data_IF_328642710913
#
_entry.id   IF_328642710913
#
_cell.length_a   1.000
_cell.length_b   1.000
_cell.length_c   1.000
_cell.angle_alpha   90.00
_cell.angle_beta   90.00
_cell.angle_gamma   90.00
#
_symmetry.space_group_name_H-M   'P 1'
#
loop_
_entity.id
_entity.type
_entity.pdbx_description
1 polymer ?
#
# COMPACT_ATOMS: atom_id res chain seq x y z
N UNK A 1 18.05 18.14 -30.77
CA UNK A 1 18.41 19.46 -30.13
C UNK A 1 18.79 18.88 -28.58
N UNK A 2 20.00 19.55 -28.04
CA UNK A 2 20.34 18.92 -27.14
C UNK A 2 19.38 19.59 -26.03
N UNK A 3 19.02 19.36 -24.71
CA UNK A 3 18.49 19.05 -23.97
C UNK A 3 18.72 20.80 -23.13
N UNK A 4 20.12 20.22 -22.50
CA UNK A 4 20.94 21.02 -21.49
C UNK A 4 21.42 22.43 -22.37
N UNK A 5 21.23 22.55 -23.42
CA UNK A 5 21.68 23.99 -24.22
C UNK A 5 19.69 24.96 -24.24
N UNK A 6 18.61 23.72 -24.38
CA UNK A 6 17.20 24.74 -24.43
C UNK A 6 16.94 24.66 -22.72
N UNK A 7 17.59 24.05 -21.42
CA UNK A 7 17.25 24.46 -20.17
C UNK A 7 17.97 25.94 -19.78
N UNK A 8 19.44 25.97 -20.40
CA UNK A 8 20.48 26.78 -20.02
C UNK A 8 19.87 28.27 -20.83
N UNK A 9 18.82 28.06 -21.96
CA UNK A 9 18.37 29.16 -22.92
C UNK A 9 17.08 29.53 -22.27
N UNK A 10 16.22 28.76 -21.17
CA UNK A 10 14.93 29.32 -20.62
C UNK A 10 15.81 29.89 -19.02
N UNK A 11 16.44 29.50 -18.67
CA UNK A 11 17.05 29.92 -17.27
C UNK A 11 17.58 31.39 -17.49
N UNK A 12 17.90 31.91 -18.89
CA UNK A 12 18.29 33.13 -19.24
C UNK A 12 17.30 34.08 -19.73
N UNK A 13 15.97 33.66 -20.62
CA UNK A 13 15.17 33.88 -21.19
C UNK A 13 13.89 34.62 -20.12
N UNK A 14 14.16 36.61 -20.27
CA UNK A 14 13.12 36.74 -19.48
C UNK A 14 12.11 36.67 -19.05
N UNK A 15 11.35 37.02 -17.91
CA UNK A 15 9.80 36.45 -17.74
C UNK A 15 8.80 37.25 -18.59
N UNK A 16 9.45 37.77 -19.72
CA UNK A 16 7.98 38.36 -20.63
C UNK A 16 8.50 37.41 -21.77
N UNK A 17 9.71 37.04 -22.05
CA UNK A 17 9.49 35.71 -23.27
C UNK A 17 9.16 34.95 -22.71
N UNK A 18 9.27 34.38 -21.23
CA UNK A 18 8.71 32.92 -21.17
C UNK A 18 7.08 33.22 -20.71
N UNK A 19 6.25 33.91 -20.54
CA UNK A 19 5.55 34.61 -20.66
C UNK A 19 4.66 34.43 -21.90
N UNK A 20 5.23 35.58 -23.28
CA UNK A 20 4.64 35.29 -24.58
C UNK A 20 4.62 34.05 -24.95
N UNK A 21 6.03 33.16 -24.59
CA UNK A 21 5.97 32.00 -25.53
C UNK A 21 4.89 30.76 -24.12
N UNK A 22 4.43 30.86 -23.42
CA UNK A 22 3.64 30.12 -22.34
C UNK A 22 2.27 30.32 -23.20
N UNK A 23 1.90 31.55 -23.76
CA UNK A 23 0.31 31.79 -24.23
C UNK A 23 0.77 31.56 -25.98
N UNK A 24 1.67 31.16 -26.50
CA UNK A 24 1.63 31.18 -27.40
C UNK A 24 1.94 29.36 -27.48
N UNK A 25 2.42 28.59 -26.69
CA UNK A 25 1.83 27.24 -26.30
C UNK A 25 0.08 27.31 -26.42
N UNK A 26 -0.34 27.92 -25.49
CA UNK A 26 -1.44 27.97 -25.07
C UNK A 26 -2.34 28.08 -26.10
N UNK A 27 -2.12 29.05 -27.05
CA UNK A 27 -2.94 29.63 -28.43
C UNK A 27 -2.81 28.24 -29.54
N UNK A 28 -1.65 27.55 -29.09
CA UNK A 28 -1.35 26.14 -30.25
C UNK A 28 -2.00 25.44 -29.93
N UNK A 29 -1.95 24.72 -28.39
CA UNK A 29 -3.21 23.90 -27.67
C UNK A 29 -4.53 24.12 -27.93
N UNK A 30 -4.75 25.31 -28.20
CA UNK A 30 -6.34 25.73 -28.20
C UNK A 30 -6.57 25.58 -29.77
N UNK A 31 -6.04 25.85 -30.71
CA UNK A 31 -6.29 25.71 -32.49
C UNK A 31 -5.93 23.96 -32.50
N UNK A 32 -4.76 23.20 -31.74
CA UNK A 32 -5.38 22.18 -31.84
C UNK A 32 -6.10 21.33 -31.55
N UNK A 33 -7.10 21.41 -30.21
CA UNK A 33 -8.30 21.04 -30.06
C UNK A 33 -9.20 21.48 -30.48
N UNK A 34 -9.05 22.79 -31.11
CA UNK A 34 -10.36 23.25 -32.69
C UNK A 34 -10.34 22.76 -33.25
N UNK A 35 -9.24 21.76 -33.75
CA UNK A 35 -9.21 21.11 -35.02
C UNK A 35 -9.66 19.71 -34.81
N UNK A 36 -9.52 18.89 -33.87
CA UNK A 36 -9.57 17.65 -33.41
C UNK A 36 -11.24 17.70 -32.80
N UNK A 37 -11.72 18.86 -32.71
CA UNK A 37 -13.04 19.18 -32.57
C UNK A 37 -13.62 19.16 -34.07
N UNK A 38 -12.76 19.77 -35.01
CA UNK A 38 -14.17 19.56 -36.14
C UNK A 38 -13.26 18.65 -36.87
N UNK A 39 -12.49 17.59 -36.90
CA UNK A 39 -12.18 15.90 -37.93
C UNK A 39 -13.23 15.45 -37.31
N UNK A 40 -13.95 15.24 -36.03
CA UNK A 40 -14.94 14.86 -35.39
C UNK A 40 -16.26 15.06 -35.66
N UNK A 41 -16.48 16.21 -36.62
CA UNK A 41 -17.97 16.60 -36.75
C UNK A 41 -18.29 15.66 -37.95
N UNK A 42 -17.36 15.33 -38.84
CA UNK A 42 -17.73 14.66 -40.27
C UNK A 42 -18.25 13.43 -39.85
N UNK A 43 -17.95 12.60 -38.44
CA UNK A 43 -18.49 11.21 -39.10
C UNK A 43 -19.25 10.89 -37.94
N UNK A 44 -20.68 11.40 -38.12
CA UNK A 44 -21.41 10.58 -36.79
C UNK A 44 -22.87 11.63 -37.36
N UNK A 45 -23.39 11.56 -38.36
CA UNK A 45 -25.23 11.83 -38.44
C UNK A 45 -26.35 10.42 -38.40
N UNK A 46 -26.24 10.52 -36.82
CA UNK A 46 -27.69 10.14 -35.98
C UNK A 46 -27.56 9.81 -34.66
N UNK A 47 -28.59 10.19 -33.89
CA UNK A 47 -29.08 10.18 -32.61
C UNK A 47 -28.13 9.62 -31.58
N UNK A 48 -27.52 11.04 -30.69
CA UNK A 48 -28.57 11.42 -29.91
C UNK A 48 -28.26 10.43 -28.67
N UNK A 49 -28.15 10.51 -27.50
CA UNK A 49 -28.46 12.11 -26.61
C UNK A 49 -27.27 12.18 -25.36
N UNK A 50 -27.16 13.36 -24.64
CA UNK A 50 -26.35 14.27 -24.11
C UNK A 50 -26.36 13.24 -22.72
N UNK A 51 -25.11 13.31 -22.48
CA UNK A 51 -25.11 13.40 -20.40
C UNK A 51 -23.49 15.01 -19.94
N UNK A 52 -23.56 15.72 -19.28
CA UNK A 52 -23.05 16.76 -19.12
C UNK A 52 -21.57 16.13 -18.41
N UNK A 53 -20.56 16.91 -18.55
CA UNK A 53 -19.53 16.64 -17.45
C UNK A 53 -19.25 18.09 -17.03
N UNK A 54 -19.59 18.12 -15.58
CA UNK A 54 -19.29 19.46 -14.27
C UNK A 54 -19.53 18.53 -12.70
N UNK A 55 -18.83 18.39 -12.23
CA UNK A 55 -17.35 19.56 -11.70
C UNK A 55 -17.94 20.27 -10.26
N UNK A 56 -17.04 19.79 -9.14
CA UNK A 56 -17.21 20.45 -8.22
C UNK A 56 -17.86 20.27 -6.97
N UNK A 57 -17.66 20.13 -5.66
CA UNK A 57 -17.42 20.72 -4.39
C UNK A 57 -19.14 21.21 -3.28
N UNK A 58 -19.15 20.59 -2.30
CA UNK A 58 -19.77 21.39 -0.90
C UNK A 58 -21.28 21.24 -0.79
N UNK A 59 -21.89 20.28 0.28
CA UNK A 59 -21.56 20.91 2.17
C UNK A 59 -22.93 21.51 2.42
N UNK A 60 -23.37 21.61 3.61
CA UNK A 60 -24.36 22.14 4.07
C UNK A 60 -25.57 22.18 2.95
N UNK A 61 -27.04 22.08 4.14
CA UNK A 61 -27.43 21.54 5.18
C UNK A 61 -29.21 22.06 5.00
N UNK A 62 -29.83 21.25 6.04
CA UNK A 62 -31.38 21.76 6.16
C UNK A 62 -32.39 22.12 5.60
N UNK A 63 -33.48 22.15 6.06
CA UNK A 63 -34.99 22.22 5.72
C UNK A 63 -36.03 21.92 5.32
N UNK A 64 -36.95 21.25 6.02
CA UNK A 64 -38.14 21.40 6.35
C UNK A 64 -39.53 21.19 5.03
N UNK A 65 -40.06 20.15 5.02
CA UNK A 65 -41.40 19.95 4.60
C UNK A 65 -42.17 19.85 3.46
N UNK A 66 -43.34 19.29 2.67
CA UNK A 66 -44.72 19.32 3.84
C UNK A 66 -45.18 18.42 3.28
N UNK A 67 -45.94 17.07 4.26
CA UNK A 67 -47.54 16.98 3.78
C UNK A 67 -47.65 16.03 2.72
N UNK A 68 -48.49 14.68 2.13
CA UNK A 68 -49.37 14.00 3.62
C UNK A 68 -49.51 12.47 3.08
N UNK A 69 -49.76 11.74 3.98
CA UNK A 69 -50.91 10.77 4.26
C UNK A 69 -51.88 10.21 3.19
N UNK A 70 -52.72 8.62 3.33
CA UNK A 70 -52.86 7.81 3.83
C UNK A 70 -52.05 6.51 3.71
N UNK A 71 -52.46 5.56 4.27
CA UNK A 71 -52.66 5.09 6.02
C UNK A 71 -51.62 4.02 5.88
N UNK A 72 -52.39 2.47 6.37
CA UNK A 72 -51.70 1.41 7.09
C UNK A 72 -52.18 -0.29 7.00
N UNK A 73 -51.38 -0.58 7.50
CA UNK A 73 -52.08 -1.58 8.45
C UNK A 73 -50.72 -2.26 8.80
N UNK A 74 -50.56 -2.73 10.44
CA UNK A 74 -49.80 -3.07 11.69
C UNK A 74 -48.76 -4.39 11.38
N UNK A 75 -47.85 -4.57 11.68
CA UNK A 75 -47.64 -5.16 12.75
C UNK A 75 -46.48 -5.56 13.93
N UNK A 76 -46.44 -5.46 15.16
CA UNK A 76 -45.54 -5.16 15.94
C UNK A 76 -44.58 -6.01 16.34
N UNK A 77 -43.40 -5.99 16.81
CA UNK A 77 -42.88 -5.91 18.26
C UNK A 77 -41.48 -5.50 17.89
N UNK A 78 -40.88 -4.73 19.61
CA UNK A 78 -39.56 -4.64 19.88
C UNK A 78 -38.96 -5.48 20.84
N UNK A 79 -37.77 -6.10 20.91
CA UNK A 79 -36.75 -6.51 21.56
C UNK A 79 -35.15 -5.85 21.67
N UNK A 80 -35.36 -5.01 22.32
CA UNK A 80 -33.63 -4.81 22.84
C UNK A 80 -33.42 -5.92 23.92
N UNK A 81 -32.33 -6.21 24.29
CA UNK A 81 -31.88 -6.82 24.87
C UNK A 81 -30.40 -6.79 24.93
N UNK A 82 -29.44 -6.52 26.03
CA UNK A 82 -27.88 -6.25 25.77
C UNK A 82 -27.81 -7.79 26.66
N UNK A 83 -26.29 -8.06 26.33
CA UNK A 83 -26.00 -9.08 26.89
C UNK A 83 -24.44 -9.03 27.69
N UNK A 84 -24.59 -9.16 29.31
CA UNK A 84 -23.50 -8.69 29.68
C UNK A 84 -22.52 -10.18 30.14
N UNK A 85 -21.11 -9.84 30.17
CA UNK A 85 -20.18 -10.07 30.31
C UNK A 85 -20.30 -10.82 31.76
N UNK A 86 -20.28 -11.99 32.26
CA UNK A 86 -20.28 -12.51 33.59
C UNK A 86 -18.62 -11.91 34.52
N UNK A 87 -18.70 -11.41 35.39
CA UNK A 87 -17.77 -11.68 36.89
C UNK A 87 -17.88 -12.89 37.49
N UNK A 88 -17.16 -13.16 37.68
CA UNK A 88 -16.93 -13.57 39.43
C UNK A 88 -15.64 -13.61 40.20
N UNK A 89 -15.40 -13.18 41.31
CA UNK A 89 -14.77 -12.74 42.08
C UNK A 89 -14.25 -13.11 43.45
N UNK A 90 -13.40 -12.47 44.07
CA UNK A 90 -13.21 -12.72 45.57
C UNK A 90 -12.26 -11.27 45.86
N UNK A 91 -11.97 -10.56 47.02
CA UNK A 91 -12.39 -10.02 48.25
C UNK A 91 -11.48 -9.95 49.08
N UNK A 92 -11.27 -9.23 50.10
CA UNK A 92 -9.86 -8.50 50.66
C UNK A 92 -9.43 -7.95 50.73
N UNK A 93 -8.41 -7.18 51.06
CA UNK A 93 -9.16 -6.01 52.05
C UNK A 93 -8.32 -4.69 51.84
N UNK A 94 -9.10 -3.44 51.73
CA UNK A 94 -9.10 -2.95 52.98
C UNK A 94 -7.90 -2.23 54.03
N UNK A 95 -7.80 -0.78 54.01
CA UNK A 95 -6.43 0.06 54.80
C UNK A 95 -6.64 1.28 54.26
N UNK A 96 -7.44 2.14 55.27
CA UNK A 96 -7.96 3.41 55.42
C UNK A 96 -6.93 4.71 56.57
N UNK A 97 -6.14 5.25 56.09
CA UNK A 97 -6.27 6.39 57.36
C UNK A 97 -5.37 7.75 56.31
N UNK A 98 -5.87 8.71 55.85
CA UNK A 98 -6.46 10.24 56.87
C UNK A 98 -5.39 10.60 57.73
N UNK A 99 -4.93 11.93 57.46
CA UNK A 99 -5.64 13.24 58.04
C UNK A 99 -4.68 14.07 57.45
N UNK A 100 -5.47 15.43 56.34
CA UNK A 100 -5.67 16.72 57.09
C UNK A 100 -4.96 17.71 56.98
N UNK A 101 -4.29 18.43 56.03
CA UNK A 101 -4.42 20.04 56.10
C UNK A 101 -2.98 20.94 57.28
N UNK A 102 -3.31 22.28 57.21
CA UNK A 102 -3.31 22.88 56.20
C UNK A 102 -2.25 24.40 56.38
N UNK A 103 -2.36 25.94 55.22
CA UNK A 103 -1.72 26.86 55.73
C UNK A 103 -1.29 27.43 54.85
N UNK A 104 -1.85 28.38 53.93
CA UNK A 104 -0.93 30.03 53.20
C UNK A 104 -0.16 30.20 52.51
N UNK A 105 -0.14 31.10 51.95
CA UNK A 105 0.43 30.91 50.05
C UNK A 105 1.22 32.30 50.27
N UNK A 106 1.33 32.26 48.75
CA UNK A 106 2.80 33.61 48.78
C UNK A 106 3.94 33.19 48.17
N UNK A 107 4.55 33.09 46.81
CA UNK A 107 5.35 33.69 46.18
C UNK A 107 4.94 33.66 45.02
N UNK A 108 4.94 34.89 44.15
CA UNK A 108 5.00 35.06 42.83
C UNK A 108 6.50 35.20 41.82
N UNK A 109 6.60 34.28 41.29
CA UNK A 109 7.77 34.45 40.39
C UNK A 109 7.07 34.58 39.12
N UNK A 110 7.62 35.87 38.63
CA UNK A 110 7.14 35.92 36.52
C UNK A 110 8.06 35.33 36.20
N UNK A 111 7.69 34.21 35.01
CA UNK A 111 7.92 33.62 34.39
C UNK A 111 7.46 34.41 33.39
N UNK A 112 8.27 34.91 32.05
CA UNK A 112 7.60 35.73 30.95
C UNK A 112 7.18 34.46 30.06
N UNK A 113 5.95 35.07 29.02
CA UNK A 113 5.22 33.90 28.17
C UNK A 113 6.31 33.64 27.22
N UNK A 114 6.90 32.35 26.95
CA UNK A 114 7.77 31.99 25.83
C UNK A 114 6.37 31.72 25.14
N UNK A 115 6.76 32.30 24.00
CA UNK A 115 5.32 32.04 23.00
C UNK A 115 6.00 30.75 22.33
N UNK A 116 4.48 30.14 22.01
CA UNK A 116 4.56 28.34 21.11
C UNK A 116 4.89 28.70 19.74
N UNK A 117 6.73 28.63 19.69
CA UNK A 117 7.17 28.70 18.14
C UNK A 117 6.52 27.45 17.77
N UNK A 118 5.83 27.92 16.76
CA UNK A 118 4.79 26.80 15.74
C UNK A 118 5.75 26.66 14.72
N UNK A 119 6.28 25.78 15.07
CA UNK A 119 7.08 24.87 14.12
C UNK A 119 6.08 24.53 13.06
N UNK A 120 6.62 25.04 11.93
CA UNK A 120 5.62 24.30 10.53
C UNK A 120 5.67 22.93 10.50
N UNK A 121 4.66 22.25 10.82
CA UNK A 121 4.43 20.90 10.76
C UNK A 121 3.70 20.34 9.42
N UNK A 122 5.47 20.37 8.91
CA UNK A 122 5.35 19.91 7.24
C UNK A 122 4.44 18.83 6.87
N UNK A 123 3.42 18.74 5.98
CA UNK A 123 2.61 18.13 5.80
C UNK A 123 3.41 16.31 5.28
N UNK A 124 3.27 15.70 6.00
CA UNK A 124 3.67 14.39 5.90
C UNK A 124 3.13 13.73 5.30
N UNK A 125 4.09 13.88 3.75
CA UNK A 125 3.55 12.84 2.64
C UNK A 125 3.14 11.21 2.76
N UNK A 126 2.42 10.56 2.21
CA UNK A 126 2.59 9.27 2.82
C UNK A 126 3.55 7.97 2.00
N UNK A 127 4.39 9.05 1.28
CA UNK A 127 6.18 8.21 1.58
C UNK A 127 7.02 8.55 2.87
N UNK A 128 6.82 9.39 2.86
CA UNK A 128 7.45 9.63 4.10
C UNK A 128 6.67 8.90 5.79
N UNK A 129 5.50 9.27 5.86
CA UNK A 129 5.03 8.47 6.78
C UNK A 129 5.62 6.73 6.80
N UNK A 130 5.13 6.36 5.45
CA UNK A 130 5.33 4.82 5.42
C UNK A 130 7.01 4.74 6.23
N UNK A 131 7.76 5.99 5.45
CA UNK A 131 9.28 5.64 6.04
C UNK A 131 9.72 5.85 7.67
N UNK A 132 9.08 6.90 7.88
CA UNK A 132 8.92 6.83 9.65
C UNK A 132 9.17 5.88 10.08
N UNK A 133 7.91 4.30 10.22
CA UNK A 133 7.97 3.52 10.58
C UNK A 133 9.14 2.29 10.42
N UNK A 134 9.96 2.53 9.50
CA UNK A 134 10.88 1.73 9.22
C UNK A 134 12.10 1.05 10.50
N UNK A 135 12.39 1.72 11.39
CA UNK A 135 12.81 1.41 12.29
C UNK A 135 11.90 0.11 13.31
N UNK A 136 10.66 0.53 13.82
CA UNK A 136 9.84 -0.44 14.54
C UNK A 136 9.55 -1.53 13.93
N UNK A 137 9.53 -1.50 12.85
CA UNK A 137 8.93 -2.14 11.87
C UNK A 137 9.95 -3.40 11.16
N UNK A 138 11.32 -2.66 11.14
CA UNK A 138 12.41 -3.67 11.06
C UNK A 138 13.36 -4.03 12.01
N UNK A 139 12.75 -3.89 13.80
CA UNK A 139 13.29 -4.08 14.78
C UNK A 139 12.80 -5.34 14.82
N UNK A 140 11.13 -5.54 14.65
CA UNK A 140 10.48 -6.49 14.87
C UNK A 140 10.81 -7.67 13.95
N UNK A 141 10.72 -7.23 12.62
CA UNK A 141 11.09 -8.14 11.69
C UNK A 141 12.23 -8.72 11.88
N UNK A 142 13.75 -8.12 11.74
CA UNK A 142 14.62 -8.66 12.51
C UNK A 142 14.52 -9.53 13.73
N UNK A 143 13.75 -9.33 14.62
CA UNK A 143 13.56 -10.28 15.75
C UNK A 143 12.66 -11.77 15.22
N UNK A 144 11.97 -11.14 14.59
CA UNK A 144 11.04 -12.56 14.13
C UNK A 144 11.75 -13.49 13.30
N UNK A 145 12.48 -12.71 12.29
CA UNK A 145 13.64 -13.89 11.48
C UNK A 145 14.57 -14.18 12.48
N UNK A 146 14.51 -14.41 13.43
CA UNK A 146 15.62 -15.21 14.15
C UNK A 146 14.86 -17.07 14.26
N UNK A 147 13.39 -17.36 13.98
CA UNK A 147 13.03 -18.08 13.89
C UNK A 147 12.65 -18.92 12.50
N UNK A 148 12.72 -20.14 12.51
CA UNK A 148 12.63 -21.00 11.01
C UNK A 148 10.99 -20.65 10.27
N UNK A 149 11.12 -20.36 9.15
CA UNK A 149 9.77 -19.85 8.47
C UNK A 149 8.94 -21.01 8.64
N UNK A 150 9.27 -22.58 8.50
CA UNK A 150 8.45 -23.58 8.73
C UNK A 150 8.27 -23.62 9.87
N UNK A 151 8.74 -22.92 10.86
CA UNK A 151 8.37 -23.61 12.24
C UNK A 151 7.16 -22.82 12.57
N UNK A 152 7.45 -21.11 12.81
CA UNK A 152 6.32 -20.26 12.57
C UNK A 152 5.21 -20.65 12.03
N UNK A 153 5.05 -20.95 10.55
CA UNK A 153 3.93 -21.25 9.70
C UNK A 153 3.09 -22.64 10.54
N UNK A 154 3.90 -23.75 10.75
CA UNK A 154 3.46 -24.92 11.99
C UNK A 154 2.41 -24.41 12.50
N UNK A 155 3.18 -23.22 14.05
CA UNK A 155 2.36 -22.95 14.90
C UNK A 155 1.02 -22.24 14.79
N UNK A 156 1.48 -21.51 13.60
CA UNK A 156 -0.12 -20.71 13.33
C UNK A 156 -0.85 -21.32 12.46
N UNK A 157 -0.75 -22.72 11.65
CA UNK A 157 -1.41 -23.58 11.11
C UNK A 157 -1.72 -25.19 11.98
N UNK A 158 -2.64 -25.70 12.29
CA UNK A 158 -2.42 -26.53 12.58
C UNK A 158 -3.49 -27.66 11.77
N UNK A 159 -4.41 -27.07 10.27
CA UNK A 159 -4.84 -27.17 9.91
C UNK A 159 -4.05 -27.53 8.42
N UNK A 160 -4.12 -28.71 7.09
CA UNK A 160 -3.85 -28.45 5.74
C UNK A 160 -4.88 -28.04 4.92
N UNK A 161 -4.79 -26.84 5.03
CA UNK A 161 -6.04 -26.23 4.04
C UNK A 161 -5.35 -24.64 3.92
N UNK A 162 -5.93 -24.24 2.72
CA UNK A 162 -5.47 -22.86 2.27
C UNK A 162 -6.60 -21.71 2.76
N UNK A 163 -5.80 -21.18 4.09
CA UNK A 163 -6.10 -20.15 4.87
C UNK A 163 -6.13 -18.53 4.53
N UNK A 164 -5.58 -18.02 3.16
CA UNK A 164 -5.37 -17.08 2.49
C UNK A 164 -6.27 -16.25 2.88
N UNK A 165 -7.69 -16.84 2.86
CA UNK A 165 -8.65 -16.11 2.88
C UNK A 165 -8.89 -15.33 4.69
N UNK A 166 -9.07 -16.40 5.41
CA UNK A 166 -9.17 -15.97 6.78
C UNK A 166 -7.88 -15.55 7.36
N UNK A 167 -6.54 -15.37 6.51
CA UNK A 167 -5.81 -14.78 7.14
C UNK A 167 -5.69 -13.23 6.88
N UNK A 168 -6.76 -12.69 5.87
CA UNK A 168 -7.14 -11.71 5.52
C UNK A 168 -8.40 -10.97 6.41
N UNK A 169 -9.32 -11.99 6.55
CA UNK A 169 -10.19 -11.64 6.96
C UNK A 169 -10.09 -11.13 8.95
N UNK A 170 -9.16 -11.81 9.52
CA UNK A 170 -9.24 -11.97 11.03
C UNK A 170 -8.48 -10.42 11.22
N UNK A 171 -7.69 -9.87 10.09
CA UNK A 171 -7.41 -8.52 10.26
C UNK A 171 -8.36 -7.63 9.37
N UNK A 172 -9.06 -7.85 8.66
CA UNK A 172 -10.33 -6.74 8.96
C UNK A 172 -10.62 -6.16 9.79
N UNK A 173 -11.37 -4.92 9.49
CA UNK A 173 -12.01 -4.13 10.34
C UNK A 173 -11.04 -4.08 12.08
N UNK A 174 -10.05 -4.15 11.99
CA UNK A 174 -8.85 -4.36 13.64
C UNK A 174 -8.08 -3.38 13.42
N UNK A 175 -7.98 -2.54 14.44
CA UNK A 175 -6.68 -1.49 14.36
C UNK A 175 -5.87 -2.08 15.07
N UNK A 176 -6.07 -3.16 15.78
CA UNK A 176 -4.89 -3.62 17.37
C UNK A 176 -4.56 -5.25 17.41
N UNK A 177 -5.18 -5.47 15.84
CA UNK A 177 -4.29 -6.99 15.25
C UNK A 177 -2.96 -7.07 15.42
N UNK A 178 -2.11 -8.04 16.25
CA UNK A 178 -1.03 -8.01 16.58
C UNK A 178 0.00 -8.15 15.16
N UNK A 179 1.53 -7.86 15.28
CA UNK A 179 2.19 -7.93 14.31
C UNK A 179 1.85 -9.27 13.39
N UNK A 180 2.42 -9.88 13.79
CA UNK A 180 2.36 -11.76 13.26
C UNK A 180 1.01 -11.89 12.71
N UNK A 181 0.00 -11.35 12.82
CA UNK A 181 -1.17 -11.72 12.14
C UNK A 181 -1.48 -10.54 10.83
N UNK A 182 -0.78 -9.05 11.15
CA UNK A 182 -0.84 -8.36 9.95
C UNK A 182 0.33 -8.67 9.03
N UNK A 183 1.62 -9.39 9.49
CA UNK A 183 2.37 -10.11 8.58
C UNK A 183 1.72 -11.72 7.58
N UNK A 184 1.12 -12.54 8.44
CA UNK A 184 0.71 -13.48 7.51
C UNK A 184 -0.74 -13.11 6.69
N UNK A 185 -1.91 -11.17 7.05
CA UNK A 185 -2.40 -11.05 6.32
C UNK A 185 -1.63 -10.53 4.78
N UNK A 186 -0.48 -10.09 5.15
CA UNK A 186 0.24 -9.54 4.17
C UNK A 186 0.72 -10.34 3.41
N UNK A 187 1.38 -12.01 3.66
CA UNK A 187 1.73 -12.87 2.59
C UNK A 187 0.21 -13.20 2.26
N UNK A 188 -0.31 -13.46 2.72
CA UNK A 188 -1.93 -13.77 2.44
C UNK A 188 -2.33 -12.83 0.90
N UNK A 189 -2.30 -11.40 1.04
CA UNK A 189 -2.25 -10.90 0.15
C UNK A 189 -1.39 -10.72 -0.93
N UNK A 190 -0.02 -10.84 -0.61
CA UNK A 190 0.87 -11.14 -1.86
C UNK A 190 1.04 -12.25 -2.39
N UNK A 191 0.48 -13.42 -1.98
CA UNK A 191 0.21 -14.85 -2.54
C UNK A 191 -1.44 -15.08 -2.94
N UNK A 192 -1.66 -13.98 -3.35
CA UNK A 192 -2.93 -13.88 -3.70
C UNK A 192 -2.03 -13.18 -5.63
N UNK A 193 -1.48 -12.25 -5.10
CA UNK A 193 -1.07 -11.45 -6.46
C UNK A 193 0.20 -12.17 -6.66
N UNK A 194 0.93 -12.91 -6.24
CA UNK A 194 1.54 -14.02 -7.30
C UNK A 194 0.65 -15.07 -7.82
N UNK A 195 -0.43 -15.52 -7.05
CA UNK A 195 -1.16 -16.52 -7.92
C UNK A 195 -2.07 -16.03 -9.25
N UNK A 196 -2.35 -14.93 -8.81
CA UNK A 196 -2.93 -14.30 -9.91
C UNK A 196 -2.18 -13.53 -11.36
N UNK A 197 -0.87 -13.20 -10.92
CA UNK A 197 0.40 -12.70 -11.77
C UNK A 197 0.92 -14.11 -12.67
N UNK A 198 1.04 -15.03 -11.72
CA UNK A 198 0.92 -16.64 -12.79
C UNK A 198 0.02 -16.72 -13.69
N UNK A 199 -1.04 -16.53 -13.18
CA UNK A 199 -2.69 -16.91 -14.25
C UNK A 199 -2.30 -16.29 -15.49
N UNK A 200 -2.06 -14.63 -15.10
CA UNK A 200 -1.78 -13.93 -16.46
C UNK A 200 -0.55 -14.45 -17.35
N UNK A 201 0.34 -14.64 -16.78
CA UNK A 201 1.79 -15.47 -17.70
C UNK A 201 1.40 -16.56 -17.76
N UNK A 202 0.86 -17.37 -17.70
CA UNK A 202 0.11 -18.68 -17.93
C UNK A 202 -0.87 -18.77 -19.30
N UNK A 203 -1.26 -17.47 -18.98
CA UNK A 203 -2.62 -17.03 -20.82
C UNK A 203 -1.79 -16.24 -21.40
N UNK A 204 -0.42 -16.05 -21.48
CA UNK A 204 0.19 -15.12 -22.44
C UNK A 204 -0.35 -13.66 -22.42
N UNK A 205 -0.57 -13.64 -21.39
CA UNK A 205 -1.33 -11.74 -21.00
C UNK A 205 -0.31 -10.89 -20.48
N UNK A 206 -0.08 -9.60 -20.94
CA UNK A 206 1.03 -9.05 -20.12
C UNK A 206 0.41 -9.02 -18.75
N UNK A 207 1.48 -8.92 -17.74
CA UNK A 207 1.19 -9.07 -16.23
C UNK A 207 0.42 -7.47 -15.67
N UNK A 208 -0.08 -7.78 -14.31
CA UNK A 208 -0.65 -6.16 -14.13
C UNK A 208 0.15 -5.75 -13.46
N UNK A 209 1.31 -6.68 -12.85
CA UNK A 209 2.36 -5.66 -12.43
C UNK A 209 3.54 -5.24 -13.40
N UNK A 210 3.62 -5.40 -14.72
CA UNK A 210 4.38 -5.17 -15.38
C UNK A 210 3.81 -3.81 -16.46
N UNK A 211 2.48 -4.05 -16.12
CA UNK A 211 1.62 -2.92 -16.81
C UNK A 211 2.05 -1.56 -15.86
N UNK A 212 1.90 -1.92 -14.30
CA UNK A 212 1.74 -0.84 -13.48
C UNK A 212 3.09 -0.29 -13.13
N UNK A 213 4.06 -1.02 -13.29
CA UNK A 213 5.68 -0.98 -13.37
C UNK A 213 6.12 0.24 -14.15
N UNK A 214 5.54 -0.32 -15.80
CA UNK A 214 6.43 1.22 -16.55
C UNK A 214 4.86 2.23 -16.77
N UNK A 215 3.85 1.90 -16.15
CA UNK A 215 2.84 3.33 -16.31
C UNK A 215 3.21 4.08 -14.86
N UNK A 216 4.31 3.80 -13.81
CA UNK A 216 4.76 4.60 -12.31
C UNK A 216 5.85 5.14 -13.45
N UNK A 217 7.34 4.15 -14.35
CA UNK A 217 8.32 4.74 -14.87
C UNK A 217 8.25 5.73 -15.66
N UNK A 218 7.15 5.90 -16.97
CA UNK A 218 6.63 6.98 -17.75
C UNK A 218 5.62 7.21 -17.64
N UNK A 219 5.38 8.09 -16.31
CA UNK A 219 4.10 8.52 -15.35
C UNK A 219 2.50 8.64 -16.47
N UNK A 220 2.46 7.31 -17.12
CA UNK A 220 1.34 6.78 -17.68
C UNK A 220 0.25 6.80 -16.95
N UNK A 221 -0.54 7.61 -16.31
CA UNK A 221 -2.39 7.61 -16.00
C UNK A 221 -2.91 6.65 -16.52
N UNK A 222 -3.06 5.82 -17.95
CA UNK A 222 -3.52 5.17 -18.64
C UNK A 222 -3.64 3.81 -18.43
N UNK A 223 -2.19 3.53 -18.32
CA UNK A 223 -1.58 2.52 -17.47
C UNK A 223 -1.79 2.15 -15.61
N UNK A 224 -1.71 3.06 -15.16
CA UNK A 224 -1.70 2.90 -13.72
C UNK A 224 -3.44 2.95 -13.12
N UNK A 225 -4.39 3.50 -14.20
CA UNK A 225 -5.99 3.11 -14.27
C UNK A 225 -6.15 2.05 -14.05
N UNK A 226 -7.22 1.21 -13.73
CA UNK A 226 -7.95 0.18 -13.10
C UNK A 226 -8.61 -0.15 -14.13
N UNK A 227 -7.98 -1.67 -14.91
CA UNK A 227 -8.89 -2.69 -15.75
C UNK A 227 -9.51 -3.55 -15.11
N UNK A 228 -10.92 -3.40 -15.05
CA UNK A 228 -11.95 -4.09 -14.39
C UNK A 228 -12.12 -5.81 -14.80
N UNK A 229 -11.85 -5.97 -16.27
CA UNK A 229 -12.16 -7.32 -16.86
C UNK A 229 -11.42 -8.74 -16.36
N UNK A 230 -10.21 -8.45 -16.33
CA UNK A 230 -9.26 -9.43 -16.17
C UNK A 230 -9.12 -10.28 -14.58
N UNK A 231 -9.13 -9.18 -13.55
CA UNK A 231 -9.39 -9.61 -12.30
C UNK A 231 -10.92 -10.29 -12.45
N UNK A 232 -11.86 -9.58 -12.89
CA UNK A 232 -13.08 -10.44 -12.89
C UNK A 232 -13.28 -11.74 -13.81
N UNK A 233 -12.47 -11.83 -14.48
CA UNK A 233 -12.31 -13.11 -15.43
C UNK A 233 -12.08 -14.61 -14.59
N UNK A 234 -10.99 -14.05 -13.89
CA UNK A 234 -10.35 -14.62 -12.71
C UNK A 234 -10.95 -15.52 -11.89
N UNK A 235 -12.07 -14.14 -10.98
CA UNK A 235 -12.85 -14.73 -10.26
C UNK A 235 -13.90 -15.83 -10.69
N UNK A 236 -14.47 -15.60 -12.01
CA UNK A 236 -15.59 -15.80 -12.68
C UNK A 236 -15.46 -17.85 -12.89
N UNK A 237 -13.71 -17.87 -12.90
CA UNK A 237 -13.21 -19.04 -13.01
C UNK A 237 -13.05 -20.23 -11.55
N UNK A 238 -13.80 -19.45 -10.21
CA UNK A 238 -13.48 -20.22 -9.53
C UNK A 238 -14.94 -20.52 -8.37
N UNK A 239 -15.43 -21.41 -7.93
CA UNK A 239 -16.54 -22.28 -7.22
C UNK A 239 -16.08 -21.20 -5.62
N UNK A 240 -16.25 -19.87 -5.69
CA UNK A 240 -15.99 -18.79 -4.65
C UNK A 240 -17.68 -18.53 -4.41
N UNK A 241 -17.51 -18.56 -2.85
CA UNK A 241 -18.72 -17.08 -2.12
C UNK A 241 -18.24 -15.79 -2.65
N UNK A 242 -19.46 -15.07 -3.30
CA UNK A 242 -19.69 -13.32 -3.21
C UNK A 242 -18.33 -12.63 -2.05
N UNK A 243 -18.72 -13.21 -0.96
CA UNK A 243 -18.11 -12.56 0.17
C UNK A 243 -16.57 -12.74 0.17
N UNK A 244 -15.96 -13.93 -0.37
CA UNK A 244 -14.92 -14.77 -0.62
C UNK A 244 -14.40 -14.19 -1.54
N UNK A 245 -14.92 -13.82 -2.82
CA UNK A 245 -14.47 -13.20 -3.97
C UNK A 245 -14.09 -12.11 -3.95
N UNK A 246 -14.92 -11.28 -3.02
CA UNK A 246 -14.57 -9.60 -2.77
C UNK A 246 -13.30 -9.66 -1.75
N UNK A 247 -13.50 -10.63 -0.60
CA UNK A 247 -12.29 -10.27 -0.32
C UNK A 247 -10.27 -10.79 -0.94
N UNK A 248 -10.77 -12.19 -2.02
CA UNK A 248 -9.84 -12.20 -2.28
C UNK A 248 -9.60 -10.82 -3.72
N UNK A 249 -10.64 -10.10 -4.45
CA UNK A 249 -10.26 -9.14 -5.03
C UNK A 249 -9.61 -8.04 -4.56
N UNK A 250 -9.80 -7.52 -2.77
CA UNK A 250 -8.65 -7.07 -2.00
C UNK A 250 -7.82 -6.79 -2.22
N UNK A 251 -7.48 -8.79 -1.76
CA UNK A 251 -6.21 -9.28 -1.79
C UNK A 251 -5.36 -9.44 -3.02
N UNK A 252 -5.78 -9.16 -3.77
CA UNK A 252 -5.06 -9.51 -5.24
C UNK A 252 -4.40 -7.64 -5.27
N UNK A 253 -5.58 -6.82 -5.58
CA UNK A 253 -5.25 -5.49 -5.64
C UNK A 253 -4.38 -5.18 -4.42
N UNK A 254 -3.69 -5.60 -3.26
CA UNK A 254 -2.58 -5.21 -2.19
C UNK A 254 -1.89 -5.91 -2.94
N UNK A 255 -1.92 -7.70 -2.98
CA UNK A 255 -0.71 -8.13 -3.68
C UNK A 255 0.33 -7.89 -4.57
N UNK A 256 -0.51 -7.19 -6.42
CA UNK A 256 0.01 -6.83 -6.99
C UNK A 256 0.66 -5.40 -6.66
N UNK A 257 -0.08 -4.55 -5.57
CA UNK A 257 0.57 -3.55 -5.34
C UNK A 257 1.60 -3.56 -4.67
N UNK A 258 1.96 -4.56 -3.23
CA UNK A 258 3.67 -4.92 -3.11
C UNK A 258 4.39 -5.52 -4.26
N UNK A 259 3.72 -6.86 -5.23
CA UNK A 259 4.76 -7.06 -6.60
C UNK A 259 5.45 -5.80 -7.24
N UNK A 260 4.33 -4.59 -7.28
CA UNK A 260 4.73 -3.18 -8.42
C UNK A 260 5.86 -2.94 -7.42
N UNK A 261 6.02 -2.53 -6.21
CA UNK A 261 6.64 -2.03 -5.29
C UNK A 261 7.98 -3.01 -5.11
N UNK A 262 7.86 -4.01 -5.08
CA UNK A 262 9.13 -5.16 -4.99
C UNK A 262 9.96 -4.78 -6.18
N UNK A 263 9.33 -4.68 -7.32
CA UNK A 263 10.08 -4.80 -8.77
C UNK A 263 10.64 -3.51 -9.32
N UNK A 264 10.32 -2.42 -9.04
CA UNK A 264 10.65 -1.32 -8.89
C UNK A 264 12.18 -1.04 -8.27
N UNK A 265 11.89 -1.54 -6.54
CA UNK A 265 13.07 -1.54 -5.88
C UNK A 265 13.86 -2.17 -6.15
N UNK A 266 13.62 -3.44 -6.99
CA UNK A 266 14.72 -4.34 -7.08
C UNK A 266 15.53 -3.42 -8.52
N UNK A 267 14.56 -2.80 -9.40
CA UNK A 267 15.17 -2.27 -10.62
C UNK A 267 16.09 -0.77 -10.15
N UNK A 268 15.65 -0.12 -8.93
CA UNK A 268 17.06 0.46 -8.56
C UNK A 268 17.81 -0.36 -7.88
N UNK A 269 18.16 -1.02 -6.86
CA UNK A 269 18.88 -1.98 -6.38
C UNK A 269 19.92 -2.42 -7.60
N UNK A 270 19.63 -2.68 -8.58
CA UNK A 270 20.64 -3.08 -9.72
C UNK A 270 20.94 -1.81 -10.27
N UNK A 271 19.84 -0.67 -10.97
CA UNK A 271 21.12 0.51 -11.35
C UNK A 271 21.82 0.84 -10.35
N UNK A 272 21.85 0.91 -8.68
CA UNK A 272 22.58 1.12 -7.86
C UNK A 272 23.87 0.17 -7.61
N UNK A 273 24.12 -0.69 -8.35
CA UNK A 273 24.65 -1.97 -8.46
C UNK A 273 24.71 -3.06 -7.33
N UNK A 274 24.00 -3.01 -6.47
CA UNK A 274 23.54 -3.64 -5.03
C UNK A 274 22.99 -5.01 -5.25
N UNK A 275 22.94 -5.85 -4.35
CA UNK A 275 22.35 -7.01 -4.15
C UNK A 275 20.90 -6.81 -4.79
N UNK A 276 20.67 -8.16 -5.67
CA UNK A 276 19.50 -7.96 -6.30
C UNK A 276 18.35 -8.70 -5.36
N UNK A 277 18.25 -8.85 -3.79
CA UNK A 277 17.10 -9.22 -3.01
C UNK A 277 16.64 -7.93 -2.37
N UNK A 278 14.99 -8.09 -2.95
CA UNK A 278 13.85 -6.77 -2.74
C UNK A 278 12.85 -7.52 -1.79
N UNK A 279 12.71 -8.74 -1.34
CA UNK A 279 11.88 -9.59 -0.97
C UNK A 279 11.34 -8.78 0.33
N UNK A 280 11.80 -8.64 0.79
CA UNK A 280 12.16 -8.19 2.35
C UNK A 280 11.10 -6.27 2.36
N UNK A 281 11.06 -5.40 0.93
CA UNK A 281 10.47 -4.75 0.73
C UNK A 281 8.47 -5.01 1.08
N UNK A 282 8.53 -6.15 0.54
CA UNK A 282 6.95 -6.81 0.87
C UNK A 282 6.54 -6.98 2.42
N UNK A 283 7.92 -7.78 2.90
CA UNK A 283 7.51 -7.74 4.44
C UNK A 283 7.27 -6.92 5.21
N UNK A 284 8.00 -5.42 4.70
CA UNK A 284 7.71 -3.91 5.60
C UNK A 284 6.48 -3.39 4.94
N UNK A 285 5.45 -3.91 3.86
CA UNK A 285 4.65 -3.31 3.63
C UNK A 285 3.59 -3.68 3.97
N UNK A 286 3.51 -5.18 4.19
CA UNK A 286 2.59 -6.16 4.56
C UNK A 286 2.68 -5.35 6.33
N UNK A 287 3.65 -5.27 7.32
CA UNK A 287 3.43 -4.71 8.58
C UNK A 287 3.21 -3.05 8.40
N UNK A 288 3.18 -2.36 7.23
CA UNK A 288 2.71 -0.97 7.75
C UNK A 288 1.09 -0.70 6.62
N UNK A 289 0.89 -1.82 6.52
CA UNK A 289 -0.80 -1.89 5.77
C UNK A 289 -1.28 -0.81 5.79
N UNK A 290 -1.48 -0.01 6.83
CA UNK A 290 -2.35 1.56 7.04
C UNK A 290 -1.54 2.91 5.97
N UNK A 291 -0.06 2.62 6.19
CA UNK A 291 0.16 3.20 5.51
C UNK A 291 0.70 2.96 3.71
N UNK A 292 0.46 2.02 3.52
CA UNK A 292 0.63 1.57 2.26
C UNK A 292 -0.13 1.77 1.61
N UNK A 293 -1.50 1.51 2.22
CA UNK A 293 -2.70 1.47 1.16
C UNK A 293 -3.28 3.02 1.05
N UNK A 294 -2.67 3.74 1.61
CA UNK A 294 -2.85 5.19 0.93
C UNK A 294 -1.52 5.88 0.05
N UNK A 295 -0.59 4.62 -0.09
CA UNK A 295 0.48 5.33 -1.00
C UNK A 295 0.41 4.96 -2.52
N UNK A 296 0.11 5.91 -3.19
CA UNK A 296 -0.40 5.65 -4.57
C UNK A 296 0.84 5.54 -5.64
N UNK A 297 0.34 4.85 -6.37
CA UNK A 297 1.41 3.94 -7.68
C UNK A 297 2.63 5.54 -8.42
N UNK A 298 2.21 6.41 -8.31
CA UNK A 298 3.04 7.29 -8.62
C UNK A 298 4.04 8.33 -7.48
N UNK A 299 3.44 7.40 -6.51
CA UNK A 299 4.29 7.79 -4.95
C UNK A 299 5.39 7.17 -4.57
N UNK A 300 5.44 5.86 -5.18
CA UNK A 300 6.65 5.01 -4.76
C UNK A 300 8.38 4.96 -5.47
N UNK A 301 8.61 5.78 -6.17
CA UNK A 301 9.28 6.12 -6.65
C UNK A 301 10.16 6.92 -5.72
N UNK A 302 9.57 7.91 -5.38
CA UNK A 302 9.76 8.73 -3.71
C UNK A 302 9.89 8.19 -2.78
N UNK A 303 9.23 7.26 -2.86
CA UNK A 303 9.32 6.00 -1.09
C UNK A 303 10.62 5.49 -1.42
N UNK A 304 11.22 4.95 -2.73
CA UNK A 304 12.56 4.31 -3.03
C UNK A 304 12.98 5.13 -2.78
N UNK A 305 13.42 6.43 -3.07
CA UNK A 305 14.50 7.32 -3.22
C UNK A 305 14.20 7.73 -1.60
N UNK A 306 13.63 7.49 -0.79
CA UNK A 306 14.19 8.03 0.79
C UNK A 306 15.01 6.64 0.82
N UNK A 307 14.85 5.42 0.45
CA UNK A 307 15.49 4.59 1.33
C UNK A 307 16.95 4.03 0.34
N UNK A 308 16.96 4.38 -0.64
CA UNK A 308 17.89 4.03 -1.94
C UNK A 308 18.31 5.52 -2.56
N UNK A 309 18.92 6.37 -2.01
CA UNK A 309 18.65 7.77 -2.84
C UNK A 309 19.68 7.84 -3.78
N UNK A 310 19.11 8.33 -4.92
CA UNK A 310 19.37 8.00 -6.67
C UNK A 310 21.04 9.02 -6.81
N UNK A 311 21.25 9.83 -5.67
CA UNK A 311 22.47 10.43 -5.59
C UNK A 311 23.35 9.58 -5.36
N UNK A 312 24.90 9.64 -5.49
CA UNK A 312 26.07 8.52 -4.65
C UNK A 312 26.30 9.36 -3.24
N UNK A 313 26.01 10.68 -3.63
CA UNK A 313 26.24 11.28 -2.46
C UNK A 313 25.48 11.59 -0.86
N UNK A 314 24.44 11.48 -1.76
CA UNK A 314 23.54 11.39 -0.67
C UNK A 314 23.67 10.38 0.78
N UNK A 315 23.68 10.72 1.67
CA UNK A 315 23.65 9.59 2.96
C UNK A 315 22.01 8.53 2.81
N UNK A 316 23.34 7.78 2.82
CA UNK A 316 21.88 6.47 3.01
C UNK A 316 21.06 6.28 4.28
N UNK A 317 19.93 6.25 4.14
CA UNK A 317 19.03 6.18 5.45
C UNK A 317 20.26 5.25 6.47
N UNK A 318 19.92 5.44 7.79
CA UNK A 318 20.35 4.62 8.71
C UNK A 318 19.26 4.23 9.87
N UNK A 319 19.21 2.88 10.75
CA UNK A 319 18.57 2.78 11.68
C UNK A 319 19.45 1.80 12.64
N UNK A 320 18.93 1.88 14.04
CA UNK A 320 19.90 1.31 14.80
C UNK A 320 18.62 0.29 14.99
N UNK A 321 19.13 -1.25 15.37
CA UNK A 321 18.72 -2.03 15.98
C UNK A 321 19.40 -3.12 17.33
N UNK A 322 18.55 -3.25 18.17
CA UNK A 322 18.73 -4.08 18.80
C UNK A 322 19.19 -5.44 18.29
N UNK A 323 20.48 -5.70 18.42
CA UNK A 323 20.90 -7.43 18.67
C UNK A 323 20.86 -8.04 19.66
N UNK A 324 21.18 -7.67 20.68
CA UNK A 324 20.75 -8.57 22.23
C UNK A 324 20.52 -7.70 23.09
N UNK A 325 20.46 -7.87 24.30
CA UNK A 325 20.31 -6.85 25.45
C UNK A 325 20.24 -5.74 25.49
N UNK A 326 21.79 -5.32 25.52
CA UNK A 326 22.56 -4.24 25.71
C UNK A 326 23.32 -3.78 24.12
N UNK A 327 22.98 -4.25 23.23
CA UNK A 327 23.89 -4.05 21.98
C UNK A 327 22.85 -3.25 20.88
N UNK A 328 22.77 -2.14 21.19
CA UNK A 328 22.49 -1.43 19.73
C UNK A 328 23.40 -1.48 19.09
N UNK A 329 23.41 -1.92 17.41
CA UNK A 329 24.42 -1.41 16.38
C UNK A 329 23.25 -0.74 15.20
N UNK A 330 24.09 0.57 14.38
CA UNK A 330 23.86 0.88 13.16
C UNK A 330 23.97 0.15 11.91
N UNK A 331 22.83 0.53 11.13
CA UNK A 331 22.74 -0.53 9.96
C UNK A 331 21.89 0.39 8.63
N UNK A 332 22.42 0.35 7.72
CA UNK A 332 22.07 1.25 6.31
C UNK A 332 20.58 0.37 6.21
N UNK A 333 19.62 1.14 6.39
CA UNK A 333 17.94 0.37 5.91
C UNK A 333 17.98 -0.55 4.66
N UNK A 334 18.37 -0.33 2.89
CA UNK A 334 18.96 -1.11 2.53
C UNK A 334 19.49 -2.39 2.76
N UNK A 335 21.15 -2.38 3.24
CA UNK A 335 21.16 -3.58 3.84
C UNK A 335 20.73 -4.52 4.64
N UNK A 336 20.00 -4.11 5.70
CA UNK A 336 19.02 -4.93 6.71
C UNK A 336 17.80 -5.40 5.77
N UNK A 337 17.40 -4.84 4.57
CA UNK A 337 16.01 -5.39 3.36
C UNK A 337 16.91 -6.84 3.00
N UNK A 338 17.95 -6.08 2.15
CA UNK A 338 18.88 -7.43 1.26
C UNK A 338 18.82 -8.67 2.76
N UNK A 339 19.92 -8.40 3.52
CA UNK A 339 19.63 -9.01 4.65
C UNK A 339 17.88 -10.12 5.02
N UNK A 340 17.24 -9.66 5.28
CA UNK A 340 16.16 -10.33 5.53
C UNK A 340 15.36 -11.24 4.16
N UNK A 341 15.62 -10.40 3.04
CA UNK A 341 15.36 -11.27 1.76
C UNK A 341 15.34 -12.06 1.92
N UNK A 342 15.99 -12.50 1.95
CA UNK A 342 16.07 -14.56 1.84
C UNK A 342 15.42 -15.35 2.94
N UNK A 343 15.38 -15.57 4.28
CA UNK A 343 14.54 -15.54 4.93
C UNK A 343 12.94 -14.96 3.92
N UNK A 344 12.52 -14.23 3.71
CA UNK A 344 11.32 -13.75 3.50
C UNK A 344 10.89 -14.43 2.16
N UNK A 345 11.48 -14.31 1.77
CA UNK A 345 11.38 -15.61 0.27
C UNK A 345 11.54 -17.04 0.90
N UNK A 346 11.73 -17.53 1.57
CA UNK A 346 11.46 -18.99 2.16
C UNK A 346 10.11 -18.76 3.33
N UNK A 347 10.24 -17.67 3.87
CA UNK A 347 8.22 -18.05 4.74
C UNK A 347 8.06 -17.63 3.50
N UNK A 348 7.89 -16.92 2.48
CA UNK A 348 7.10 -16.89 0.95
C UNK A 348 6.47 -18.06 0.69
N UNK A 349 7.61 -18.90 0.30
CA UNK A 349 7.52 -20.63 0.04
C UNK A 349 7.12 -21.38 0.93
N UNK A 350 7.34 -21.01 1.78
CA UNK A 350 6.69 -21.77 2.92
C UNK A 350 5.55 -21.59 3.20
N UNK A 351 5.14 -20.39 3.48
CA UNK A 351 3.57 -20.01 3.45
C UNK A 351 2.55 -20.46 2.29
N UNK A 352 2.82 -20.59 1.18
CA UNK A 352 2.50 -21.44 -0.11
C UNK A 352 2.58 -22.57 -0.45
N UNK A 353 3.13 -23.24 0.23
CA UNK A 353 3.70 -24.84 0.68
C UNK A 353 2.51 -25.63 1.11
N UNK A 354 2.42 -26.78 0.64
CA UNK A 354 1.04 -27.61 0.97
C UNK A 354 -0.17 -27.50 1.16
N UNK A 355 -0.58 -26.62 0.27
CA UNK A 355 -2.14 -26.81 0.32
C UNK A 355 -2.29 -28.11 -0.19
N UNK A 356 -3.32 -28.80 -0.38
CA UNK A 356 -3.80 -29.84 -0.87
C UNK A 356 -5.14 -29.16 -1.46
N UNK A 357 -5.32 -30.00 -2.65
CA UNK A 357 -6.57 -28.93 -3.40
C UNK A 357 -5.73 -27.53 -4.13
N UNK A 358 -4.80 -27.03 -3.93
CA UNK A 358 -4.32 -25.76 -4.60
C UNK A 358 -3.84 -26.38 -6.28
N UNK A 359 -4.56 -25.94 -7.09
CA UNK A 359 -4.09 -26.07 -8.66
C UNK A 359 -2.76 -25.93 -8.59
N UNK A 360 -2.02 -27.13 -9.18
CA UNK A 360 -0.55 -27.58 -9.23
C UNK A 360 -0.01 -26.71 -10.56
N UNK A 361 0.06 -25.13 -10.28
CA UNK A 361 0.74 -24.76 -11.93
C UNK A 361 1.97 -24.55 -11.77
N UNK A 362 2.33 -25.06 -10.51
CA UNK A 362 4.27 -25.05 -10.29
C UNK A 362 4.82 -26.51 -11.23
N UNK A 363 4.33 -27.07 -11.51
CA UNK A 363 4.53 -28.44 -12.75
C UNK A 363 5.11 -27.89 -14.62
N UNK A 364 4.65 -26.47 -14.42
CA UNK A 364 5.09 -25.63 -15.55
C UNK A 364 6.29 -25.75 -15.86
N UNK A 365 6.98 -25.60 -14.70
CA UNK A 365 8.46 -24.64 -14.65
C UNK A 365 9.53 -25.70 -15.11
N UNK A 366 9.03 -27.16 -15.55
CA UNK A 366 9.98 -28.20 -16.04
C UNK A 366 10.17 -28.29 -17.30
N UNK A 367 9.16 -27.28 -18.20
CA UNK A 367 9.55 -27.66 -19.54
C UNK A 367 9.99 -26.32 -20.19
N UNK A 368 10.17 -25.44 -19.15
CA UNK A 368 10.81 -23.96 -19.98
C UNK A 368 12.51 -24.78 -19.85
N UNK A 369 12.65 -24.80 -19.09
CA UNK A 369 14.20 -24.90 -18.86
C UNK A 369 14.94 -26.52 -19.72
N UNK A 370 14.33 -26.84 -20.54
CA UNK A 370 14.24 -27.95 -21.68
C UNK A 370 14.49 -27.16 -22.74
N UNK A 371 13.91 -26.02 -22.91
CA UNK A 371 14.34 -24.96 -24.33
C UNK A 371 15.26 -24.12 -24.15
N UNK A 372 15.85 -23.98 -22.95
CA UNK A 372 16.94 -22.84 -23.76
C UNK A 372 18.06 -23.95 -23.45
N UNK A 373 18.69 -24.82 -22.97
CA UNK A 373 19.85 -25.72 -23.07
C UNK A 373 20.22 -26.13 -24.57
N UNK A 374 19.00 -25.79 -25.79
CA UNK A 374 19.37 -25.94 -27.01
C UNK A 374 20.08 -24.98 -28.33
N UNK A 375 21.04 -23.96 -27.77
CA UNK A 375 21.44 -22.91 -28.26
C UNK A 375 22.85 -22.38 -27.92
N UNK A 376 23.29 -23.34 -27.40
CA UNK A 376 24.76 -23.07 -27.08
C UNK A 376 25.20 -24.81 -26.85
N UNK A 377 25.58 -24.87 -28.52
CA UNK A 377 26.55 -25.88 -29.39
C UNK A 377 26.59 -24.92 -30.72
#
# INVERSE_FOLDING_TARGET
MDILSTLRLLQKARTEDLQSYHDEVLLMLADMSKRLKSDNSSISDSRGEYISIGSRYSVTSDGSAQSSDEEASDSKNSITTSHNTPLSGQLFSDGLEKETGPTDPSTRDSKPPQDPVLSPKIPTSWPNKLFKSFADTLQWLYTFSRDRPGDIIKAQRMEKRDRRIEDIQHVEGSKLARKSNQFFKGMAQRSMGLKYTNYQLAAGEPTRVSELCEGVRYSDSRLIKKRPGIAKRYLTSTELKSDEKETILRGINVGVKQLVLKELFRRQLQESRRSNLPGAISAFTALNANAFIHLHFKDFPQFIDLILPPKPEAEIPRIQLSTGPNSLKSFQIPDVLVSLSKWFSEFQIAYNGKIPGSLNLYNSSNNVSRHILFYIT
#
